data_IF_418816504826
#
_entry.id   IF_418816504826
#
_cell.length_a   1.000
_cell.length_b   1.000
_cell.length_c   1.000
_cell.angle_alpha   90.00
_cell.angle_beta   90.00
_cell.angle_gamma   90.00
#
_symmetry.space_group_name_H-M   'P 1'
#
loop_
_entity.id
_entity.type
_entity.pdbx_description
1 polymer ?
#
# COMPACT_ATOMS: atom_id res chain seq x y z
N UNK A 1 -0.10 14.57 40.96
CA UNK A 1 -0.32 13.21 40.10
C UNK A 1 -1.92 12.65 39.49
N UNK A 2 -2.45 12.40 40.68
CA UNK A 2 -4.04 12.36 39.75
C UNK A 2 -4.68 13.31 38.88
N UNK A 3 -4.69 14.70 39.45
CA UNK A 3 -4.35 15.78 38.73
C UNK A 3 -4.06 15.67 37.47
N UNK A 4 -2.49 15.73 37.30
CA UNK A 4 -1.90 15.17 35.70
C UNK A 4 -1.96 14.13 35.30
N UNK A 5 -2.76 12.88 35.75
CA UNK A 5 -3.51 11.77 34.69
C UNK A 5 -4.59 12.81 34.40
N UNK A 6 -5.69 13.21 34.65
CA UNK A 6 -6.74 13.70 34.53
C UNK A 6 -6.52 14.26 33.19
N UNK A 7 -5.60 15.57 33.22
CA UNK A 7 -4.98 16.19 31.93
C UNK A 7 -4.52 15.78 30.90
N UNK A 8 -4.27 14.22 31.37
CA UNK A 8 -3.43 13.81 30.13
C UNK A 8 -4.55 13.02 29.18
N UNK A 9 -6.01 12.06 30.03
CA UNK A 9 -6.50 11.75 29.69
C UNK A 9 -7.60 12.48 28.93
N UNK A 10 -7.59 14.21 29.45
CA UNK A 10 -8.68 15.09 28.08
C UNK A 10 -7.83 15.46 26.80
N UNK A 11 -6.26 15.45 26.97
CA UNK A 11 -5.59 15.75 25.79
C UNK A 11 -5.82 14.31 25.20
N UNK A 12 -6.00 13.28 25.31
CA UNK A 12 -6.31 12.46 24.38
C UNK A 12 -7.29 12.52 23.65
N UNK A 13 -8.54 12.38 24.59
CA UNK A 13 -9.71 12.89 24.08
C UNK A 13 -10.00 13.86 23.03
N UNK A 14 -9.51 14.90 23.40
CA UNK A 14 -9.42 15.98 22.39
C UNK A 14 -8.76 15.62 21.44
N UNK A 15 -7.87 14.93 21.04
CA UNK A 15 -7.05 13.94 19.85
C UNK A 15 -8.10 13.41 19.39
N UNK A 16 -8.44 12.18 19.69
CA UNK A 16 -9.55 11.80 19.14
C UNK A 16 -10.84 12.43 19.00
N UNK A 17 -11.27 13.06 19.08
CA UNK A 17 -12.44 14.08 18.67
C UNK A 17 -11.70 14.66 17.47
N UNK A 18 -11.03 15.45 17.48
CA UNK A 18 -10.29 16.33 16.10
C UNK A 18 -10.06 15.84 15.28
N UNK A 19 -9.59 13.99 15.37
CA UNK A 19 -9.29 12.85 14.49
C UNK A 19 -10.70 12.34 13.78
N UNK A 20 -12.09 12.41 14.43
CA UNK A 20 -13.39 12.57 13.98
C UNK A 20 -14.01 13.35 13.45
N UNK A 21 -13.62 14.63 13.46
CA UNK A 21 -14.23 15.87 12.68
C UNK A 21 -13.43 15.67 11.38
N UNK A 22 -12.11 15.14 11.77
CA UNK A 22 -11.41 15.15 10.02
C UNK A 22 -11.74 14.31 9.07
N UNK A 23 -12.41 12.74 9.96
CA UNK A 23 -13.07 11.77 8.99
C UNK A 23 -14.70 11.91 8.91
N UNK A 24 -15.57 13.00 9.69
CA UNK A 24 -16.40 13.51 8.89
C UNK A 24 -16.80 14.83 8.29
N UNK A 25 -15.70 15.31 8.20
CA UNK A 25 -15.20 16.72 7.14
C UNK A 25 -15.13 15.91 5.38
N UNK A 26 -14.82 14.42 5.65
CA UNK A 26 -14.72 13.90 4.20
C UNK A 26 -15.66 13.10 3.65
N UNK A 27 -16.83 13.15 4.46
CA UNK A 27 -18.41 12.97 3.69
C UNK A 27 -18.52 13.77 2.28
N UNK A 28 -17.93 15.23 2.25
CA UNK A 28 -18.48 15.73 1.48
C UNK A 28 -18.11 15.56 -0.12
N UNK A 29 -17.10 14.46 -0.78
CA UNK A 29 -16.76 13.80 -1.77
C UNK A 29 -16.48 12.78 -1.40
N UNK A 30 -17.16 11.95 -2.69
CA UNK A 30 -16.75 10.12 -2.75
C UNK A 30 -15.82 9.75 -2.41
N UNK A 31 -14.35 10.26 -2.97
CA UNK A 31 -13.27 10.20 -2.80
C UNK A 31 -12.71 9.97 -1.37
N UNK A 32 -13.38 10.31 -0.44
CA UNK A 32 -13.21 10.13 0.80
C UNK A 32 -13.68 9.39 1.59
N UNK A 33 -14.19 8.38 1.46
CA UNK A 33 -14.99 7.26 1.97
C UNK A 33 -14.13 6.06 2.56
N UNK A 34 -12.88 5.61 1.67
CA UNK A 34 -12.35 4.62 1.98
C UNK A 34 -10.71 5.35 2.97
N UNK A 35 -10.38 6.68 3.01
CA UNK A 35 -9.26 7.83 4.21
C UNK A 35 -10.29 7.75 5.47
N UNK A 36 -11.63 8.00 5.29
CA UNK A 36 -12.52 7.81 6.51
C UNK A 36 -12.84 6.50 7.26
N UNK A 37 -12.46 5.77 6.22
CA UNK A 37 -12.80 4.04 6.53
C UNK A 37 -11.40 3.66 7.23
N UNK A 38 -9.89 4.13 6.58
CA UNK A 38 -8.69 3.67 7.29
C UNK A 38 -8.47 4.73 8.49
N UNK A 39 -8.81 5.64 8.29
CA UNK A 39 -8.98 6.37 9.86
C UNK A 39 -9.82 5.67 10.92
N UNK A 40 -11.21 5.81 10.15
CA UNK A 40 -12.03 5.22 11.43
C UNK A 40 -11.43 4.01 12.39
N UNK A 41 -10.82 3.01 11.44
CA UNK A 41 -10.43 2.08 11.97
C UNK A 41 -9.37 2.04 12.48
N UNK A 42 -8.02 3.21 12.28
CA UNK A 42 -7.22 3.35 13.19
C UNK A 42 -7.76 4.18 14.78
N UNK A 43 -8.36 4.99 14.84
CA UNK A 43 -9.05 5.39 15.58
C UNK A 43 -9.93 4.67 16.57
N UNK A 44 -9.96 3.52 15.97
CA UNK A 44 -11.18 2.20 16.46
C UNK A 44 -9.99 1.52 17.28
N UNK A 45 -8.66 1.08 16.58
CA UNK A 45 -8.09 0.07 16.94
C UNK A 45 -6.93 0.76 18.25
N UNK A 46 -6.50 1.81 17.91
CA UNK A 46 -5.27 2.80 18.66
C UNK A 46 -5.87 3.84 19.80
N UNK A 47 -6.61 4.74 18.85
CA UNK A 47 -7.02 5.66 19.77
C UNK A 47 -8.18 5.43 20.99
N UNK A 48 -8.66 4.73 20.48
CA UNK A 48 -9.95 4.95 21.63
C UNK A 48 -9.54 4.09 22.71
N UNK A 49 -9.47 2.75 22.45
CA UNK A 49 -9.24 1.85 23.49
C UNK A 49 -7.99 2.78 24.75
N UNK A 50 -6.95 3.56 23.78
CA UNK A 50 -5.85 4.49 24.85
C UNK A 50 -6.60 5.53 25.40
N UNK A 51 -7.47 6.25 24.81
CA UNK A 51 -8.59 6.88 25.40
C UNK A 51 -9.34 6.50 26.72
N UNK A 52 -10.06 5.18 26.42
CA UNK A 52 -10.48 4.75 27.65
C UNK A 52 -9.39 3.85 28.59
N UNK A 53 -8.75 3.65 28.68
CA UNK A 53 -7.60 3.09 29.37
C UNK A 53 -7.05 4.57 30.43
N UNK A 54 -6.87 5.87 29.48
CA UNK A 54 -6.36 7.32 30.11
C UNK A 54 -7.55 7.26 30.90
N UNK A 55 -9.04 7.20 31.10
CA UNK A 55 -9.99 7.96 32.09
C UNK A 55 -10.26 6.82 32.92
N UNK A 56 -10.07 5.43 33.01
CA UNK A 56 -10.08 4.78 33.92
C UNK A 56 -9.03 5.40 34.82
N UNK A 57 -7.77 5.48 34.58
CA UNK A 57 -6.49 5.67 35.13
C UNK A 57 -6.48 6.49 36.03
N UNK A 58 -7.39 8.02 35.35
CA UNK A 58 -8.27 8.83 36.14
C UNK A 58 -8.97 8.79 37.11
N UNK A 59 -9.86 7.40 36.47
CA UNK A 59 -11.05 8.23 38.12
C UNK A 59 -10.34 6.86 39.34
N UNK A 60 -9.39 6.02 38.73
CA UNK A 60 -9.34 5.19 39.70
C UNK A 60 -7.96 6.52 40.77
N UNK A 61 -7.52 7.05 40.00
CA UNK A 61 -6.82 7.61 40.97
C UNK A 61 -7.12 8.90 41.36
N UNK A 62 -8.88 9.34 40.96
CA UNK A 62 -9.39 10.14 42.02
C UNK A 62 -10.30 9.81 42.76
N UNK A 63 -10.27 8.51 42.57
CA UNK A 63 -11.82 7.55 43.87
C UNK A 63 -10.41 7.30 44.78
N UNK A 64 -9.37 7.27 44.71
CA UNK A 64 -9.06 6.55 45.88
C UNK A 64 -8.35 7.64 46.75
N UNK A 65 -8.44 8.77 46.68
CA UNK A 65 -7.87 10.18 47.44
C UNK A 65 -8.79 11.01 48.44
N UNK A 66 -8.73 11.16 49.62
CA UNK A 66 -9.45 12.45 50.30
C UNK A 66 -7.97 13.02 50.78
N UNK A 67 -8.17 14.25 50.90
CA UNK A 67 -7.28 15.38 51.28
C UNK A 67 -7.32 15.41 52.83
N UNK A 68 -6.78 14.99 53.78
CA UNK A 68 -7.51 15.13 55.11
C UNK A 68 -5.84 16.73 55.61
N UNK A 69 -6.22 16.99 56.64
CA UNK A 69 -5.58 18.30 56.67
C UNK A 69 -4.82 17.71 57.98
N UNK A 70 -3.15 17.80 57.92
CA UNK A 70 -2.27 18.01 59.34
C UNK A 70 -2.54 19.52 59.01
N UNK A 71 -2.84 20.00 61.14
CA UNK A 71 -3.35 21.27 61.16
C UNK A 71 -1.95 22.41 60.38
N UNK A 72 -2.73 23.34 60.45
CA UNK A 72 -2.18 24.55 59.90
C UNK A 72 -2.39 25.24 58.46
N UNK A 73 -2.37 23.76 57.51
CA UNK A 73 -2.59 23.87 55.97
C UNK A 73 -4.24 23.77 54.84
N UNK A 74 -4.90 24.32 56.12
CA UNK A 74 -6.40 24.44 55.51
C UNK A 74 -6.80 24.95 54.09
N UNK A 75 -5.56 26.11 53.40
CA UNK A 75 -5.69 26.89 52.64
C UNK A 75 -5.41 26.13 51.58
N UNK A 76 -4.26 25.30 51.87
CA UNK A 76 -3.33 24.43 50.73
C UNK A 76 -4.36 23.18 50.78
N UNK A 77 -5.42 22.85 51.60
CA UNK A 77 -6.05 21.33 51.33
C UNK A 77 -7.26 22.09 50.35
N UNK A 78 -7.76 22.95 50.85
CA UNK A 78 -9.27 23.54 50.00
C UNK A 78 -8.60 23.76 48.33
N UNK A 79 -7.80 24.27 47.62
CA UNK A 79 -6.82 24.50 46.97
C UNK A 79 -6.95 23.06 46.10
N UNK A 80 -6.25 21.94 46.79
CA UNK A 80 -6.39 20.24 46.29
C UNK A 80 -7.73 20.14 46.07
N UNK A 81 -8.57 19.98 47.13
CA UNK A 81 -9.90 19.46 46.81
C UNK A 81 -10.44 20.33 45.61
N UNK A 82 -10.31 21.49 45.12
CA UNK A 82 -10.87 22.34 44.62
C UNK A 82 -10.41 21.66 42.86
N UNK A 83 -9.24 21.51 42.91
CA UNK A 83 -8.35 20.96 41.76
C UNK A 83 -8.91 19.55 41.31
N UNK A 84 -9.23 18.91 42.73
CA UNK A 84 -9.63 17.73 42.37
C UNK A 84 -10.91 17.18 42.09
N UNK A 85 -11.79 18.10 42.38
CA UNK A 85 -13.11 18.74 41.70
C UNK A 85 -13.50 18.97 40.25
N UNK A 86 -12.35 19.84 40.05
CA UNK A 86 -12.22 20.22 38.56
C UNK A 86 -11.80 19.02 37.77
N UNK A 87 -10.49 18.50 38.68
CA UNK A 87 -10.70 17.31 37.27
C UNK A 87 -11.62 16.23 37.25
N UNK A 88 -12.14 15.66 38.22
CA UNK A 88 -12.99 14.92 38.16
C UNK A 88 -14.90 15.83 36.79
N UNK A 89 -14.54 16.48 37.13
CA UNK A 89 -15.27 17.18 35.85
C UNK A 89 -15.11 17.28 34.50
N UNK A 90 -13.65 17.55 34.30
CA UNK A 90 -12.71 17.64 32.52
C UNK A 90 -12.92 15.90 32.33
N UNK A 91 -13.01 14.95 33.35
CA UNK A 91 -13.13 13.41 33.46
C UNK A 91 -14.51 12.81 32.76
N UNK A 92 -15.47 13.45 33.25
CA UNK A 92 -16.72 13.04 33.22
C UNK A 92 -17.17 13.93 31.63
N UNK A 93 -16.38 15.42 31.57
CA UNK A 93 -16.41 15.89 30.41
C UNK A 93 -16.15 15.00 28.94
N UNK A 94 -15.02 14.44 29.29
CA UNK A 94 -14.21 13.43 28.41
C UNK A 94 -14.82 11.78 28.15
N UNK A 95 -15.74 11.49 28.89
CA UNK A 95 -15.97 10.56 28.45
C UNK A 95 -17.62 10.53 27.70
N UNK A 96 -18.46 11.76 28.12
CA UNK A 96 -19.07 11.93 27.22
C UNK A 96 -19.02 12.40 25.91
N UNK A 97 -18.04 12.79 25.75
CA UNK A 97 -17.19 12.96 24.39
C UNK A 97 -16.12 11.89 23.75
N UNK A 98 -16.42 10.52 24.49
CA UNK A 98 -15.66 9.13 24.00
C UNK A 98 -17.00 8.58 23.25
N UNK A 99 -18.33 8.56 24.45
CA UNK A 99 -19.36 8.26 24.18
C UNK A 99 -19.73 8.45 22.53
N UNK A 100 -20.20 10.16 22.65
CA UNK A 100 -20.15 10.47 20.81
C UNK A 100 -19.73 10.22 19.79
N UNK A 101 -18.26 10.38 20.71
CA UNK A 101 -16.68 9.43 18.92
C UNK A 101 -17.36 7.98 18.22
N UNK A 102 -17.66 7.66 19.76
CA UNK A 102 -18.26 5.90 19.21
C UNK A 102 -19.37 5.55 18.62
N UNK A 103 -20.29 6.70 18.98
CA UNK A 103 -21.78 6.46 18.66
C UNK A 103 -21.58 7.01 16.56
N UNK A 104 -20.66 8.11 16.64
CA UNK A 104 -20.29 8.57 15.16
C UNK A 104 -19.60 7.29 14.53
N UNK A 105 -18.94 6.99 15.11
CA UNK A 105 -18.03 6.02 14.55
C UNK A 105 -18.61 4.66 14.05
N UNK A 106 -19.70 4.34 15.09
CA UNK A 106 -20.84 2.97 13.81
C UNK A 106 -21.25 3.39 13.33
N UNK A 107 -22.34 4.45 13.06
CA UNK A 107 -22.46 5.21 11.90
C UNK A 107 -22.10 4.81 11.08
N UNK A 108 -20.68 5.76 11.01
CA UNK A 108 -19.60 5.22 9.75
C UNK A 108 -19.59 4.39 8.78
N UNK A 109 -19.32 2.97 9.70
CA UNK A 109 -19.48 1.53 9.11
C UNK A 109 -20.92 1.15 8.68
N UNK A 110 -21.79 1.34 9.26
CA UNK A 110 -23.04 1.04 8.70
C UNK A 110 -23.29 1.67 7.42
N UNK A 111 -22.55 3.06 7.22
CA UNK A 111 -22.80 3.79 5.75
C UNK A 111 -21.46 3.06 4.96
N UNK A 112 -20.77 2.81 5.15
CA UNK A 112 -19.76 2.36 4.24
C UNK A 112 -19.94 0.57 3.82
N UNK A 113 -20.61 0.25 4.97
CA UNK A 113 -21.45 -1.68 4.43
C UNK A 113 -22.50 -1.33 3.63
N UNK A 114 -23.38 -0.37 3.76
CA UNK A 114 -24.25 -0.24 2.61
C UNK A 114 -23.14 -0.07 1.26
N UNK A 115 -22.75 0.93 1.21
CA UNK A 115 -22.34 1.65 -0.43
C UNK A 115 -20.96 0.06 -0.94
N UNK A 116 -20.74 -0.66 0.08
CA UNK A 116 -19.99 -1.60 -0.30
C UNK A 116 -21.31 -2.86 -1.17
N UNK A 117 -22.25 -3.12 -0.94
CA UNK A 117 -23.34 -3.95 -1.20
C UNK A 117 -23.83 -3.40 -2.20
N UNK A 118 -24.04 -1.83 -2.44
CA UNK A 118 -24.40 -1.26 -3.65
C UNK A 118 -23.40 -1.47 -4.60
N UNK A 119 -22.01 -1.21 -4.50
CA UNK A 119 -21.27 -1.47 -6.06
C UNK A 119 -20.99 -3.28 -5.95
N UNK A 120 -21.34 -4.25 -4.81
CA UNK A 120 -21.35 -5.39 -5.58
C UNK A 120 -22.62 -5.91 -6.43
N UNK A 121 -23.37 -5.31 -6.72
CA UNK A 121 -24.63 -5.39 -7.52
C UNK A 121 -24.40 -4.90 -8.63
N UNK A 122 -23.40 -4.21 -8.97
CA UNK A 122 -22.97 -3.79 -10.61
C UNK A 122 -21.86 -4.23 -10.95
N UNK A 123 -21.56 -5.91 -10.36
CA UNK A 123 -20.21 -6.69 -10.77
C UNK A 123 -21.10 -7.49 -11.90
N UNK A 124 -20.68 -7.48 -13.22
CA UNK A 124 -21.34 -7.77 -13.89
C UNK A 124 -20.31 -9.22 -14.31
N UNK A 125 -21.02 -10.33 -13.71
CA UNK A 125 -20.15 -12.18 -14.26
C UNK A 125 -20.19 -12.06 -16.06
N UNK A 126 -19.35 -12.17 -16.72
CA UNK A 126 -19.01 -12.48 -17.53
C UNK A 126 -18.84 -14.09 -17.84
N UNK A 127 -19.98 -14.39 -19.30
CA UNK A 127 -19.68 -15.97 -19.14
C UNK A 127 -18.30 -16.39 -19.74
N UNK A 128 -18.30 -17.81 -19.05
CA UNK A 128 -16.69 -18.15 -18.97
C UNK A 128 -16.17 -18.80 -20.41
N UNK A 129 -17.23 -18.61 -21.66
CA UNK A 129 -16.21 -19.30 -22.70
C UNK A 129 -16.27 -17.59 -23.65
N UNK A 130 -15.93 -16.43 -22.89
CA UNK A 130 -16.44 -14.90 -23.73
C UNK A 130 -15.39 -14.16 -22.91
N UNK A 131 -13.98 -14.21 -22.78
CA UNK A 131 -12.71 -13.20 -22.54
C UNK A 131 -11.34 -13.57 -23.51
N UNK A 132 -11.53 -13.82 -25.11
CA UNK A 132 -10.20 -12.53 -25.28
C UNK A 132 -10.65 -11.73 -25.59
N UNK A 133 -10.93 -11.25 -24.76
CA UNK A 133 -10.77 -9.41 -24.88
C UNK A 133 -9.62 -9.05 -24.84
N UNK A 134 -9.25 -8.40 -26.34
CA UNK A 134 -8.15 -7.69 -26.56
C UNK A 134 -8.02 -6.52 -25.75
N UNK A 135 -8.86 -6.09 -24.87
CA UNK A 135 -8.77 -4.53 -24.20
C UNK A 135 -8.50 -4.48 -22.56
N UNK A 136 -8.52 -6.08 -22.00
CA UNK A 136 -8.47 -6.26 -20.64
C UNK A 136 -6.67 -5.95 -20.63
N UNK A 137 -5.41 -6.06 -19.36
CA UNK A 137 -4.54 -6.48 -19.11
C UNK A 137 -4.49 -7.74 -19.70
N UNK A 138 -3.46 -8.32 -20.06
CA UNK A 138 -2.79 -9.48 -20.07
C UNK A 138 -3.19 -10.98 -20.32
N UNK A 139 -3.71 -10.69 -18.78
CA UNK A 139 -4.16 -11.72 -17.47
C UNK A 139 -5.24 -12.63 -18.47
N UNK A 140 -5.19 -14.12 -18.40
CA UNK A 140 -5.88 -14.91 -18.76
C UNK A 140 -6.60 -15.93 -17.79
N UNK A 141 -5.87 -16.03 -16.28
CA UNK A 141 -5.87 -17.02 -15.72
C UNK A 141 -6.57 -16.14 -14.13
N UNK A 142 -7.46 -17.17 -13.46
CA UNK A 142 -7.99 -16.22 -12.27
C UNK A 142 -6.90 -16.63 -11.39
N UNK A 143 -6.00 -16.14 -10.28
CA UNK A 143 -5.56 -16.27 -9.24
C UNK A 143 -6.29 -15.50 -7.86
N UNK A 144 -6.52 -16.20 -7.22
CA UNK A 144 -6.95 -15.65 -5.55
C UNK A 144 -5.88 -16.05 -4.82
N UNK A 145 -5.37 -14.81 -4.26
CA UNK A 145 -4.13 -14.45 -3.02
C UNK A 145 -4.89 -15.59 -1.85
N UNK A 146 -4.33 -16.06 -1.33
CA UNK A 146 -4.37 -17.23 -0.39
C UNK A 146 -4.24 -16.70 0.75
N UNK A 147 -5.07 -16.69 1.86
CA UNK A 147 -5.03 -16.13 3.21
C UNK A 147 -3.66 -16.60 4.12
N UNK A 148 -2.85 -16.07 4.97
CA UNK A 148 -1.95 -16.46 5.56
C UNK A 148 -2.80 -17.11 6.79
N UNK A 149 -2.54 -18.29 6.92
CA UNK A 149 -2.41 -19.23 8.51
C UNK A 149 -2.20 -18.56 9.46
N UNK A 150 -2.21 -18.77 10.79
CA UNK A 150 -2.43 -18.12 11.91
C UNK A 150 -0.88 -18.18 12.03
N UNK A 151 -0.01 -19.46 11.77
CA UNK A 151 1.38 -19.59 12.47
C UNK A 151 1.80 -18.61 10.97
N UNK A 152 1.33 -18.47 9.95
CA UNK A 152 2.25 -17.62 9.20
C UNK A 152 1.88 -15.77 9.67
N UNK A 153 0.72 -15.56 10.22
CA UNK A 153 0.36 -14.45 10.66
C UNK A 153 1.42 -14.00 12.08
N UNK A 154 1.64 -15.31 12.61
CA UNK A 154 1.90 -14.61 13.99
C UNK A 154 3.77 -14.53 13.06
N UNK A 155 4.24 -15.09 12.36
CA UNK A 155 5.39 -14.91 12.02
C UNK A 155 5.82 -13.52 11.33
N UNK A 156 5.04 -13.22 10.66
CA UNK A 156 4.60 -11.86 9.98
C UNK A 156 4.72 -10.36 11.37
N UNK A 157 3.95 -11.20 12.29
CA UNK A 157 3.78 -10.02 13.25
C UNK A 157 5.31 -10.22 13.84
N UNK A 158 5.95 -11.08 14.11
CA UNK A 158 7.36 -11.09 14.76
C UNK A 158 8.17 -10.16 13.84
N UNK A 159 8.22 -10.46 12.69
CA UNK A 159 9.18 -9.76 12.04
C UNK A 159 9.18 -8.52 11.60
N UNK A 160 8.16 -7.57 11.93
CA UNK A 160 7.24 -6.23 12.07
C UNK A 160 7.66 -5.53 13.34
N UNK A 161 8.16 -6.47 14.36
CA UNK A 161 8.14 -5.97 15.18
C UNK A 161 9.62 -4.63 15.36
N UNK A 162 9.07 -3.60 16.34
CA UNK A 162 10.09 -2.95 16.58
C UNK A 162 11.48 -3.33 16.51
N UNK A 163 12.57 -2.23 16.46
CA UNK A 163 13.97 -2.74 16.63
C UNK A 163 14.90 -2.40 15.94
N UNK A 164 16.25 -2.68 16.06
CA UNK A 164 17.57 -1.51 15.28
C UNK A 164 16.80 -1.42 13.52
N UNK A 165 16.77 -0.40 13.27
CA UNK A 165 16.46 -0.01 11.81
C UNK A 165 17.86 -0.46 10.71
N UNK A 166 18.76 -0.88 11.04
CA UNK A 166 19.66 -1.20 10.07
C UNK A 166 20.65 -2.37 10.40
N UNK A 167 19.17 -3.15 11.25
CA UNK A 167 19.35 -4.66 10.89
C UNK A 167 19.16 -5.43 9.68
N UNK A 168 19.75 -6.17 9.39
CA UNK A 168 19.19 -6.80 8.03
C UNK A 168 18.69 -8.09 8.88
N UNK A 169 17.73 -8.36 8.00
CA UNK A 169 16.58 -9.42 8.06
C UNK A 169 16.79 -10.62 7.30
N UNK A 170 17.06 -10.37 5.89
CA UNK A 170 17.05 -11.42 4.89
C UNK A 170 17.95 -10.55 3.74
N UNK A 171 17.73 -11.32 2.79
CA UNK A 171 18.46 -11.07 1.19
C UNK A 171 17.92 -11.59 0.13
N UNK A 172 17.77 -11.26 -0.57
CA UNK A 172 16.91 -11.73 -1.83
C UNK A 172 17.59 -11.24 -3.19
N UNK A 173 18.62 -12.57 -4.21
CA UNK A 173 19.43 -12.14 -4.94
C UNK A 173 20.85 -11.20 -4.94
N UNK A 174 21.38 -10.94 -3.39
CA UNK A 174 21.90 -9.97 -3.21
C UNK A 174 21.47 -8.48 -2.64
N UNK A 175 20.45 -8.39 -3.37
CA UNK A 175 19.32 -7.46 -2.43
C UNK A 175 19.04 -7.68 -1.27
N UNK A 176 19.85 -6.76 -0.03
CA UNK A 176 19.49 -6.61 1.12
C UNK A 176 18.02 -5.94 1.74
N UNK A 177 17.84 -6.49 2.90
CA UNK A 177 16.37 -6.11 3.28
C UNK A 177 16.63 -6.03 4.61
N UNK A 178 16.64 -4.30 5.07
CA UNK A 178 15.92 -4.17 7.00
C UNK A 178 15.18 -4.15 7.35
N UNK A 179 15.44 -3.89 8.61
CA UNK A 179 14.34 -4.17 9.68
C UNK A 179 13.68 -2.37 9.37
N UNK A 180 14.06 -1.28 8.63
CA UNK A 180 13.74 0.00 8.09
C UNK A 180 12.91 -0.28 6.53
N UNK A 181 13.53 -1.01 6.10
CA UNK A 181 12.66 -1.73 4.93
C UNK A 181 11.60 -2.40 5.25
N UNK A 182 11.50 -3.65 6.05
CA UNK A 182 10.15 -3.94 5.87
C UNK A 182 8.84 -3.02 7.10
N UNK A 183 9.35 -2.06 7.56
CA UNK A 183 8.89 -1.28 8.46
C UNK A 183 7.68 -0.67 7.35
N UNK A 184 8.07 -0.72 6.06
CA UNK A 184 7.32 0.49 4.85
C UNK A 184 5.86 -0.88 4.14
N UNK A 185 5.88 -2.47 4.81
CA UNK A 185 4.79 -3.07 4.65
C UNK A 185 3.53 -2.80 5.77
N UNK A 186 4.22 -2.32 6.51
CA UNK A 186 3.37 -1.52 7.56
C UNK A 186 2.03 -0.95 7.33
N UNK A 187 0.85 -1.18 7.53
CA UNK A 187 -0.38 0.04 7.54
C UNK A 187 0.01 0.87 6.89
N UNK A 188 -0.82 1.98 6.30
CA UNK A 188 0.01 3.38 6.37
C UNK A 188 1.12 3.70 6.03
N UNK A 189 1.62 3.02 5.21
CA UNK A 189 3.45 3.28 5.45
C UNK A 189 3.41 3.03 3.77
N UNK A 190 4.47 3.76 2.86
CA UNK A 190 4.63 4.44 1.63
C UNK A 190 5.68 3.16 1.07
N UNK A 191 5.51 2.09 0.43
CA UNK A 191 7.01 1.14 0.08
C UNK A 191 8.00 2.28 -0.69
N UNK A 192 8.64 1.79 0.23
CA UNK A 192 10.25 2.41 -0.67
C UNK A 192 10.97 1.35 -1.70
N UNK A 193 12.28 2.50 -2.61
CA UNK A 193 12.58 1.74 -3.24
C UNK A 193 13.58 -0.44 -3.21
N UNK A 194 13.78 -0.26 -1.81
CA UNK A 194 14.37 -1.82 -1.08
C UNK A 194 13.64 -2.91 -1.31
N UNK A 195 12.00 -2.42 -0.41
CA UNK A 195 11.51 -3.56 -0.73
C UNK A 195 10.18 -3.64 -2.30
N UNK A 196 9.94 -2.80 -2.79
CA UNK A 196 10.18 -2.62 -5.04
C UNK A 196 11.24 -4.06 -5.03
N UNK A 197 12.63 -3.18 -4.96
CA UNK A 197 13.08 -4.11 -5.68
C UNK A 197 13.52 -5.72 -5.63
N UNK A 198 13.12 -5.76 -4.19
CA UNK A 198 13.33 -7.31 -3.60
C UNK A 198 12.40 -7.79 -4.23
N UNK A 199 10.95 -7.46 -3.79
CA UNK A 199 9.96 -7.77 -4.61
C UNK A 199 9.86 -8.25 -5.77
N UNK A 200 10.42 -7.39 -6.80
CA UNK A 200 11.12 -8.06 -8.23
C UNK A 200 11.75 -8.87 -8.34
N UNK A 201 13.00 -9.04 -7.24
CA UNK A 201 13.33 -10.44 -7.71
C UNK A 201 13.14 -11.63 -7.21
N UNK A 202 12.11 -11.39 -6.69
CA UNK A 202 10.71 -12.92 -6.33
C UNK A 202 9.90 -13.33 -7.40
N UNK A 203 9.60 -12.36 -8.20
CA UNK A 203 9.15 -12.07 -9.69
C UNK A 203 10.02 -12.84 -10.30
N UNK A 204 10.97 -12.24 -10.52
CA UNK A 204 12.17 -12.53 -11.59
C UNK A 204 12.69 -14.34 -11.50
N UNK A 205 12.43 -14.62 -9.92
CA UNK A 205 12.78 -15.71 -9.56
C UNK A 205 11.72 -16.73 -10.48
N UNK A 206 10.33 -16.51 -10.01
CA UNK A 206 8.89 -17.05 -10.33
C UNK A 206 8.78 -17.12 -11.61
N UNK A 207 9.29 -16.14 -12.57
CA UNK A 207 9.29 -16.21 -13.95
C UNK A 207 10.22 -17.25 -14.52
N UNK A 208 11.30 -17.17 -14.16
CA UNK A 208 12.88 -17.89 -14.72
C UNK A 208 12.28 -19.31 -14.20
N UNK A 209 12.14 -19.85 -12.97
CA UNK A 209 11.47 -20.98 -12.42
C UNK A 209 10.26 -21.67 -13.29
N UNK A 210 9.05 -21.21 -13.84
CA UNK A 210 7.95 -21.59 -14.82
C UNK A 210 8.59 -21.57 -16.21
N UNK A 211 9.31 -20.59 -16.68
CA UNK A 211 10.30 -20.84 -18.06
C UNK A 211 11.00 -21.96 -18.20
N UNK A 212 11.87 -22.62 -17.24
CA UNK A 212 12.27 -23.39 -16.80
C UNK A 212 11.52 -24.94 -16.84
N UNK A 213 10.38 -25.00 -15.99
CA UNK A 213 9.94 -25.83 -15.92
C UNK A 213 8.55 -26.21 -16.88
N UNK A 214 8.77 -25.10 -18.49
CA UNK A 214 8.13 -25.26 -19.38
C UNK A 214 6.92 -25.41 -19.34
N UNK A 215 6.23 -24.22 -18.24
CA UNK A 215 4.74 -24.21 -17.87
C UNK A 215 4.35 -22.38 -18.70
N UNK A 216 3.14 -22.65 -19.25
CA UNK A 216 2.41 -22.03 -20.28
C UNK A 216 2.48 -20.46 -19.64
N UNK A 217 3.11 -19.91 -19.19
CA UNK A 217 3.41 -18.41 -18.72
C UNK A 217 3.85 -17.60 -19.72
N UNK A 218 3.63 -16.34 -19.61
CA UNK A 218 4.53 -15.72 -20.04
C UNK A 218 5.99 -15.30 -19.98
N UNK A 219 7.16 -15.04 -20.95
CA UNK A 219 8.32 -14.54 -20.85
C UNK A 219 8.54 -13.47 -20.60
N UNK A 220 8.50 -12.91 -18.93
CA UNK A 220 8.71 -11.77 -18.93
C UNK A 220 10.25 -11.54 -18.35
N UNK A 221 10.79 -10.16 -18.44
CA UNK A 221 11.50 -9.25 -18.44
C UNK A 221 11.21 -8.16 -17.52
N UNK A 222 11.34 -7.62 -16.15
CA UNK A 222 11.52 -7.62 -15.21
C UNK A 222 12.44 -6.51 -14.67
N UNK A 223 12.16 -5.16 -14.90
CA UNK A 223 13.61 -4.36 -14.48
C UNK A 223 13.81 -3.33 -13.32
N UNK A 224 14.93 -3.06 -12.56
CA UNK A 224 14.98 -2.43 -11.31
C UNK A 224 14.06 -1.10 -11.38
N UNK A 225 13.26 -0.74 -10.08
CA UNK A 225 13.02 0.75 -10.25
C UNK A 225 13.70 1.69 -10.87
N UNK A 226 14.80 1.56 -10.84
CA UNK A 226 15.86 2.41 -11.16
C UNK A 226 15.87 2.84 -12.23
N UNK A 227 15.46 1.72 -13.18
CA UNK A 227 15.85 1.63 -14.53
C UNK A 227 15.06 2.85 -15.68
N UNK A 228 14.18 3.37 -15.49
CA UNK A 228 12.96 4.39 -15.47
C UNK A 228 13.99 5.72 -15.01
N UNK A 229 14.06 6.18 -14.02
CA UNK A 229 14.82 6.97 -13.46
C UNK A 229 16.07 7.18 -14.40
N UNK A 230 17.39 6.03 -14.60
CA UNK A 230 18.13 6.25 -15.38
C UNK A 230 17.97 6.68 -16.73
N UNK A 231 16.74 6.52 -17.05
CA UNK A 231 17.07 6.78 -18.66
C UNK A 231 16.10 8.06 -18.93
N UNK A 232 15.62 8.33 -18.19
CA UNK A 232 14.42 9.66 -18.47
C UNK A 232 14.07 10.63 -17.18
N UNK A 233 14.34 10.31 -16.04
CA UNK A 233 14.17 11.48 -15.19
C UNK A 233 15.25 12.45 -14.50
N UNK A 234 16.34 12.15 -15.31
CA UNK A 234 17.55 13.54 -15.03
C UNK A 234 18.56 13.62 -16.46
N UNK A 235 18.79 14.91 -16.79
CA UNK A 235 17.16 15.75 -16.61
C UNK A 235 16.42 15.79 -18.12
N UNK A 236 16.83 14.55 -19.03
CA UNK A 236 16.77 14.43 -20.62
C UNK A 236 16.71 13.10 -20.55
N UNK A 237 15.82 12.00 -21.61
CA UNK A 237 16.39 10.99 -22.21
C UNK A 237 17.44 11.05 -22.46
N UNK A 238 18.26 9.39 -21.79
CA UNK A 238 19.79 9.10 -22.19
C UNK A 238 19.58 7.81 -22.17
N UNK A 239 19.36 7.18 -23.44
CA UNK A 239 20.03 5.71 -23.63
C UNK A 239 20.96 5.04 -22.68
N UNK A 240 22.28 6.05 -23.18
CA UNK A 240 23.62 5.37 -22.58
C UNK A 240 23.91 4.83 -21.24
N UNK A 241 22.95 5.78 -20.05
CA UNK A 241 23.05 5.04 -18.88
C UNK A 241 22.41 3.71 -18.32
N UNK A 242 21.43 3.71 -19.39
CA UNK A 242 20.71 1.98 -19.00
C UNK A 242 21.30 0.94 -20.54
N UNK A 243 22.12 1.24 -21.70
CA UNK A 243 22.71 0.90 -22.78
C UNK A 243 23.34 -0.70 -22.39
N UNK A 244 23.66 -0.94 -20.88
CA UNK A 244 25.17 -2.39 -20.37
C UNK A 244 23.62 -3.06 -19.91
N UNK A 245 22.41 -2.36 -19.39
CA UNK A 245 21.79 -3.43 -18.51
C UNK A 245 21.04 -4.53 -18.63
N UNK A 246 20.84 -4.75 -19.92
CA UNK A 246 20.04 -5.99 -20.52
C UNK A 246 21.13 -6.60 -21.01
N UNK A 247 22.79 -6.25 -21.46
CA UNK A 247 23.50 -6.99 -21.57
C UNK A 247 24.03 -7.52 -20.05
N UNK A 248 24.15 -7.33 -19.18
CA UNK A 248 24.73 -7.59 -17.71
C UNK A 248 23.85 -8.69 -17.08
N UNK A 249 22.32 -8.46 -17.77
CA UNK A 249 21.29 -9.07 -17.16
C UNK A 249 21.22 -10.33 -17.89
N UNK A 250 22.05 -10.92 -19.08
CA UNK A 250 21.93 -11.72 -20.09
C UNK A 250 20.90 -12.07 -20.53
N UNK A 251 20.34 -11.14 -20.94
CA UNK A 251 18.42 -11.04 -21.34
C UNK A 251 18.29 -10.63 -23.19
N UNK A 252 17.72 -10.63 -23.79
CA UNK A 252 17.21 -10.60 -25.16
C UNK A 252 16.04 -9.66 -24.76
N UNK A 253 15.85 -8.54 -24.78
CA UNK A 253 14.36 -8.44 -24.98
C UNK A 253 13.51 -9.00 -25.80
N UNK A 254 13.79 -8.76 -27.11
CA UNK A 254 13.05 -9.17 -28.27
C UNK A 254 12.40 -10.50 -28.63
N UNK A 255 13.19 -11.47 -27.34
CA UNK A 255 12.71 -12.90 -27.27
C UNK A 255 11.75 -13.39 -26.18
N UNK A 256 11.51 -11.65 -25.32
CA UNK A 256 10.32 -11.78 -24.16
C UNK A 256 9.07 -11.65 -24.58
N UNK A 257 7.84 -11.76 -23.85
CA UNK A 257 6.41 -11.33 -24.17
C UNK A 257 6.25 -9.96 -23.47
N UNK A 258 6.94 -9.99 -22.73
CA UNK A 258 5.95 -8.97 -21.96
C UNK A 258 7.53 -8.09 -20.88
N UNK A 259 7.96 -6.77 -21.20
CA UNK A 259 8.67 -6.09 -20.04
C UNK A 259 8.03 -5.59 -19.50
N UNK A 260 7.60 -5.61 -18.14
CA UNK A 260 8.26 -4.78 -16.70
C UNK A 260 8.38 -3.76 -16.13
N UNK A 261 8.12 -2.53 -16.19
CA UNK A 261 9.11 -1.44 -16.00
C UNK A 261 8.31 -0.56 -14.30
N UNK A 262 9.08 -0.94 -13.51
CA UNK A 262 8.19 -0.06 -12.28
C UNK A 262 8.64 1.69 -12.57
N UNK A 263 8.11 2.60 -12.27
CA UNK A 263 8.32 3.93 -12.09
C UNK A 263 8.62 4.63 -10.92
N UNK A 264 9.02 5.31 -10.13
CA UNK A 264 8.78 6.02 -9.05
C UNK A 264 8.65 7.27 -9.42
N UNK A 265 7.68 7.83 -9.63
CA UNK A 265 7.24 9.05 -9.63
C UNK A 265 7.78 10.11 -8.50
N UNK A 266 8.50 10.74 -9.05
CA UNK A 266 9.24 12.16 -8.28
C UNK A 266 9.01 11.72 -6.57
N UNK A 267 9.29 10.45 -6.55
CA UNK A 267 10.02 9.69 -5.41
C UNK A 267 8.50 9.59 -4.21
N UNK A 268 7.75 9.96 -5.21
CA UNK A 268 6.34 9.97 -4.22
C UNK A 268 5.04 9.15 -4.96
N UNK A 269 4.80 8.60 -6.13
CA UNK A 269 3.75 7.86 -6.59
C UNK A 269 4.66 6.51 -7.53
N UNK A 270 3.65 5.35 -7.27
CA UNK A 270 4.58 4.44 -7.92
C UNK A 270 3.62 3.91 -8.96
N UNK A 271 3.87 3.82 -9.89
CA UNK A 271 3.49 3.30 -11.29
C UNK A 271 4.41 2.51 -11.81
N UNK A 272 3.35 1.13 -12.99
CA UNK A 272 3.67 0.55 -13.82
C UNK A 272 3.79 1.11 -15.69
N UNK A 273 5.29 0.76 -16.11
CA UNK A 273 4.82 0.97 -17.13
C UNK A 273 5.77 -1.13 -18.24
N UNK A 274 4.60 -0.97 -19.14
CA UNK A 274 4.40 -1.88 -19.69
C UNK A 274 5.04 -2.17 -21.20
N UNK A 275 6.04 -3.00 -21.72
CA UNK A 275 6.27 -3.21 -23.09
C UNK A 275 5.77 -4.66 -23.30
N UNK A 276 4.80 -4.36 -24.27
CA UNK A 276 3.97 -5.91 -24.82
C UNK A 276 4.21 -6.37 -26.15
N UNK A 277 5.43 -7.34 -26.15
CA UNK A 277 5.65 -7.66 -27.23
C UNK A 277 4.90 -8.46 -28.37
N UNK A 278 3.91 -9.11 -27.29
CA UNK A 278 3.53 -10.36 -27.63
C UNK A 278 1.80 -9.63 -28.53
N UNK A 279 1.34 -8.32 -28.06
CA UNK A 279 0.16 -7.99 -28.82
C UNK A 279 0.52 -6.25 -29.11
N UNK A 280 2.32 -6.45 -29.05
CA UNK A 280 2.46 -5.08 -29.90
C UNK A 280 2.14 -3.55 -28.93
N UNK A 281 2.16 -3.72 -27.70
CA UNK A 281 1.38 -2.48 -27.21
C UNK A 281 2.56 -2.06 -26.38
N UNK A 282 2.42 -0.64 -26.16
CA UNK A 282 3.08 0.15 -24.70
C UNK A 282 1.94 0.68 -23.83
N UNK A 283 2.17 -0.14 -22.57
CA UNK A 283 0.98 -0.07 -21.52
C UNK A 283 1.19 0.77 -20.16
N UNK A 284 0.48 1.84 -19.76
CA UNK A 284 0.40 2.24 -18.45
C UNK A 284 -0.33 1.98 -17.61
N UNK A 285 -0.14 1.74 -16.34
CA UNK A 285 -0.89 1.53 -15.36
C UNK A 285 -0.79 1.79 -13.87
N UNK A 286 -1.41 2.85 -13.55
CA UNK A 286 -0.79 3.67 -12.71
C UNK A 286 -3.06 3.44 -11.79
N UNK A 287 -2.73 2.77 -10.54
CA UNK A 287 -4.00 2.66 -9.34
C UNK A 287 -3.99 3.85 -9.18
N UNK A 288 -3.93 5.52 -9.61
CA UNK A 288 -4.79 6.32 -8.98
C UNK A 288 -5.32 7.08 -10.53
N UNK A 289 -5.30 6.45 -11.67
CA UNK A 289 -5.77 6.82 -13.07
C UNK A 289 -5.25 8.10 -13.74
N UNK A 290 -3.97 8.19 -13.00
CA UNK A 290 -2.86 9.16 -13.92
C UNK A 290 -2.78 8.83 -15.36
N UNK A 291 -2.53 10.03 -15.94
CA UNK A 291 -1.81 9.92 -17.04
C UNK A 291 -0.67 9.22 -17.67
N UNK A 292 -0.35 8.67 -18.45
CA UNK A 292 1.17 8.01 -18.27
C UNK A 292 2.41 9.38 -18.43
N UNK A 293 1.72 10.61 -18.73
CA UNK A 293 2.75 11.72 -18.49
C UNK A 293 3.98 11.94 -19.49
N UNK A 294 3.97 10.87 -20.98
CA UNK A 294 4.58 10.94 -21.97
C UNK A 294 5.41 9.29 -21.55
N UNK A 295 5.43 8.72 -20.27
CA UNK A 295 6.09 7.78 -20.39
C UNK A 295 6.19 6.60 -21.65
N UNK A 296 5.10 6.56 -22.01
CA UNK A 296 5.05 5.62 -22.84
C UNK A 296 5.29 5.64 -24.43
N UNK A 297 5.90 6.99 -24.46
CA UNK A 297 7.05 7.67 -25.30
C UNK A 297 8.20 7.45 -25.25
N UNK A 298 8.83 7.58 -24.03
CA UNK A 298 9.87 7.30 -23.63
C UNK A 298 10.29 5.96 -23.61
N UNK A 299 9.32 4.96 -23.20
CA UNK A 299 9.59 3.17 -23.62
C UNK A 299 9.53 2.81 -24.90
N UNK A 300 8.78 3.76 -25.97
CA UNK A 300 8.81 3.51 -26.90
C UNK A 300 10.38 3.89 -27.78
N UNK A 301 11.01 4.87 -27.43
CA UNK A 301 12.00 5.74 -27.49
C UNK A 301 13.24 4.38 -27.13
N UNK A 302 13.11 3.73 -26.22
CA UNK A 302 14.05 3.36 -25.42
C UNK A 302 13.75 1.74 -26.18
N UNK A 303 13.06 1.09 -26.96
CA UNK A 303 12.72 -0.25 -27.65
C UNK A 303 13.31 0.41 -29.13
N UNK A 304 13.45 1.14 -29.22
CA UNK A 304 14.21 1.54 -30.81
C UNK A 304 15.64 1.70 -30.67
N UNK A 305 15.88 2.28 -29.31
CA UNK A 305 17.48 2.86 -29.08
C UNK A 305 18.09 1.35 -29.16
N UNK A 306 17.11 0.37 -28.01
CA UNK A 306 17.76 -0.76 -27.39
C UNK A 306 18.09 -1.94 -28.69
N UNK A 307 17.00 -2.05 -29.79
CA UNK A 307 17.18 -2.68 -31.15
C UNK A 307 17.80 -2.24 -31.81
N UNK A 308 18.33 -1.03 -31.99
CA UNK A 308 19.35 -0.52 -33.11
C UNK A 308 20.57 -0.86 -31.84
N UNK A 309 20.97 -0.81 -30.93
CA UNK A 309 22.24 -1.45 -30.43
C UNK A 309 22.85 -2.87 -30.31
N UNK A 310 21.57 -3.68 -29.97
CA UNK A 310 21.77 -4.90 -29.57
C UNK A 310 21.56 -5.67 -31.46
N UNK A 311 21.02 -5.25 -32.24
CA UNK A 311 20.38 -5.88 -32.95
C UNK A 311 21.09 -5.24 -34.74
N UNK A 312 21.36 -4.19 -34.20
CA UNK A 312 22.25 -3.35 -35.21
C UNK A 312 21.32 -2.96 -36.52
N UNK A 313 19.94 -3.03 -36.39
CA UNK A 313 19.07 -2.50 -37.18
C UNK A 313 18.09 -1.82 -36.40
N UNK A 314 16.91 -0.98 -37.40
CA UNK A 314 16.06 -0.24 -36.82
C UNK A 314 14.94 -0.62 -36.59
N UNK A 315 13.91 -0.42 -35.38
CA UNK A 315 13.24 -1.11 -34.90
C UNK A 315 11.72 -0.17 -36.09
N UNK A 316 11.04 -1.12 -36.36
CA UNK A 316 9.90 -0.72 -37.12
C UNK A 316 8.72 -0.79 -35.75
N UNK A 317 7.99 0.27 -35.45
CA UNK A 317 6.77 0.19 -34.57
C UNK A 317 5.74 0.55 -35.18
N UNK A 318 5.57 0.48 -36.55
CA UNK A 318 4.09 0.57 -37.35
C UNK A 318 3.05 1.49 -36.77
N UNK A 319 1.94 1.47 -37.35
CA UNK A 319 0.15 1.38 -36.96
C UNK A 319 0.13 0.81 -36.25
N UNK A 320 0.73 -0.85 -36.21
CA UNK A 320 -0.09 -2.18 -35.50
C UNK A 320 0.74 -1.83 -33.98
N UNK A 321 0.95 -0.74 -33.76
CA UNK A 321 1.85 -0.55 -32.70
C UNK A 321 1.02 0.24 -31.48
N UNK A 322 0.43 -0.08 -30.26
CA UNK A 322 -0.49 1.17 -29.73
C UNK A 322 0.19 1.51 -28.84
N UNK A 323 -0.44 2.69 -27.77
CA UNK A 323 -0.28 3.09 -26.70
C UNK A 323 -1.87 2.96 -26.06
N UNK A 324 -1.43 2.77 -24.51
CA UNK A 324 -2.58 2.61 -23.94
C UNK A 324 -2.58 2.84 -22.49
N UNK A 325 -2.84 3.58 -21.88
CA UNK A 325 -3.04 3.98 -20.67
C UNK A 325 -4.32 4.00 -19.93
N UNK A 326 -4.25 2.55 -19.11
CA UNK A 326 -5.52 1.43 -18.60
C UNK A 326 -5.80 2.65 -17.41
N UNK A 327 -7.60 3.16 -17.34
CA UNK A 327 -7.97 3.91 -16.25
C UNK A 327 -9.53 2.95 -15.94
N UNK A 328 -9.96 3.75 -14.81
CA UNK A 328 -11.20 3.14 -14.62
C UNK A 328 -12.52 2.43 -15.08
N UNK A 329 -12.30 3.11 -16.48
CA UNK A 329 -13.05 2.63 -17.07
C UNK A 329 -12.80 1.28 -18.07
N UNK A 330 -11.68 0.85 -17.61
CA UNK A 330 -10.77 -0.72 -18.43
C UNK A 330 -10.95 -1.80 -17.11
N UNK A 331 -11.60 -1.31 -15.87
CA UNK A 331 -11.57 -2.53 -14.61
C UNK A 331 -10.40 -2.84 -13.82
N UNK A 332 -9.29 -1.62 -14.28
CA UNK A 332 -8.41 -2.18 -13.32
C UNK A 332 -8.18 -1.34 -11.37
N UNK A 333 -7.46 -2.39 -10.97
CA UNK A 333 -7.64 -2.43 -9.28
C UNK A 333 -7.12 -0.60 -9.34
N UNK A 334 -8.17 0.37 -8.97
CA UNK A 334 -8.21 1.58 -8.14
C UNK A 334 -7.63 1.81 -6.69
N UNK A 335 -6.33 2.27 -6.31
CA UNK A 335 -6.36 2.73 -4.60
C UNK A 335 -7.54 3.76 -4.99
N UNK A 336 -7.75 3.66 -3.48
CA UNK A 336 -8.24 4.77 -2.63
C UNK A 336 -7.64 5.72 -1.26
N UNK A 337 -6.44 5.26 -1.20
CA UNK A 337 -5.82 5.89 -0.47
C UNK A 337 -4.96 6.67 -0.68
N UNK A 338 -3.65 7.25 -0.40
CA UNK A 338 -2.42 8.10 -0.80
C UNK A 338 -1.03 7.00 -0.04
N UNK A 339 -1.14 5.74 0.10
CA UNK A 339 0.21 5.45 0.36
C UNK A 339 0.42 3.88 -0.43
N UNK A 340 -0.86 3.10 -0.49
CA UNK A 340 -0.78 1.95 -1.26
C UNK A 340 -0.44 1.79 -3.10
N UNK A 341 0.24 3.01 -3.50
CA UNK A 341 0.51 2.80 -4.62
C UNK A 341 1.72 1.92 -5.20
N UNK A 342 2.78 1.80 -4.33
CA UNK A 342 3.84 0.75 -4.19
C UNK A 342 2.82 -0.73 -4.53
N UNK A 343 2.30 -1.09 -3.47
CA UNK A 343 1.47 -2.09 -3.61
C UNK A 343 0.76 -2.60 -4.45
N UNK A 344 -0.10 -1.67 -5.33
CA UNK A 344 -1.14 -2.40 -6.43
C UNK A 344 0.09 -2.42 -7.47
N UNK A 345 1.09 -1.56 -7.65
CA UNK A 345 2.10 -1.95 -8.50
C UNK A 345 2.96 -2.74 -8.35
N UNK A 346 3.63 -3.19 -7.59
CA UNK A 346 3.68 -4.41 -7.05
C UNK A 346 2.95 -5.71 -7.34
N UNK A 347 1.63 -6.03 -6.60
CA UNK A 347 0.48 -6.98 -7.14
C UNK A 347 0.47 -6.66 -8.75
N UNK A 348 0.32 -5.66 -9.23
CA UNK A 348 -0.10 -5.87 -11.03
C UNK A 348 1.11 -6.57 -11.67
N UNK A 349 2.14 -6.23 -11.28
CA UNK A 349 3.62 -6.66 -11.46
C UNK A 349 3.58 -8.81 -11.03
N UNK A 350 3.10 -8.84 -10.16
CA UNK A 350 2.98 -10.36 -9.71
C UNK A 350 1.77 -10.94 -10.78
N UNK A 351 0.96 -10.58 -10.77
CA UNK A 351 -0.79 -10.98 -11.77
C UNK A 351 -0.18 -10.88 -12.91
N UNK A 352 0.73 -9.86 -13.85
CA UNK A 352 1.15 -9.98 -15.16
C UNK A 352 2.34 -11.25 -15.08
N UNK A 353 3.18 -11.29 -14.14
CA UNK A 353 4.03 -12.65 -14.27
C UNK A 353 3.21 -13.91 -14.28
N UNK A 354 2.04 -13.71 -13.31
CA UNK A 354 1.32 -14.82 -13.87
C UNK A 354 0.07 -15.21 -14.40
N UNK A 355 0.08 -14.54 -15.40
CA UNK A 355 -0.64 -14.27 -16.73
C UNK A 355 -2.72 -14.32 -16.14
N UNK A 356 -2.62 -13.88 -14.85
CA UNK A 356 -3.60 -13.49 -13.92
C UNK A 356 -4.69 -12.06 -14.45
N UNK A 357 -5.92 -12.67 -14.41
CA UNK A 357 -6.85 -11.62 -14.19
C UNK A 357 -6.49 -10.50 -13.16
N UNK A 358 -6.18 -9.06 -12.90
CA UNK A 358 -6.58 -8.43 -12.68
C UNK A 358 -7.63 -7.83 -12.16
N UNK A 359 -8.35 -8.43 -10.94
CA UNK A 359 -9.26 -8.44 -10.15
C UNK A 359 -9.56 -8.65 -8.30
N UNK A 360 -8.09 -7.99 -7.81
CA UNK A 360 -7.62 -7.82 -6.45
C UNK A 360 -8.27 -6.42 -6.44
N UNK A 361 -8.53 -6.16 -5.24
CA UNK A 361 -9.14 -5.05 -5.05
C UNK A 361 -8.06 -4.05 -3.47
N UNK A 362 -9.03 -2.70 -3.41
CA UNK A 362 -8.25 -2.01 -2.15
C UNK A 362 -8.20 -2.79 -0.91
N UNK A 363 -9.68 -3.61 -0.57
CA UNK A 363 -9.76 -4.46 0.38
C UNK A 363 -9.11 -5.45 0.58
N UNK A 364 -7.67 -6.10 -0.14
CA UNK A 364 -7.14 -6.95 -0.26
C UNK A 364 -5.82 -6.50 0.28
N UNK A 365 -5.62 -4.81 0.44
CA UNK A 365 -4.48 -4.38 0.86
C UNK A 365 -3.48 -4.84 1.78
N UNK A 366 -4.38 -4.98 3.15
CA UNK A 366 -4.20 -5.53 4.47
C UNK A 366 -3.71 -7.02 4.73
N UNK A 367 -3.81 -7.62 3.62
CA UNK A 367 -3.66 -9.09 3.46
C UNK A 367 -2.26 -9.04 2.44
N UNK A 368 -2.73 -8.51 1.48
CA UNK A 368 -1.06 -8.19 0.29
C UNK A 368 -0.53 -8.21 0.86
N UNK A 369 -0.39 -6.74 1.93
CA UNK A 369 1.29 -6.11 2.37
C UNK A 369 1.82 -7.37 3.49
N UNK A 370 1.21 -7.95 4.52
CA UNK A 370 1.06 -8.69 5.11
C UNK A 370 1.77 -10.69 4.11
N UNK A 371 1.22 -10.72 3.37
CA UNK A 371 1.57 -11.34 2.29
C UNK A 371 2.92 -11.08 1.87
N UNK A 372 2.96 -10.02 1.62
CA UNK A 372 4.47 -10.06 0.64
C UNK A 372 5.70 -9.77 1.80
N UNK A 373 5.22 -10.16 3.55
CA UNK A 373 6.33 -9.78 4.58
C UNK A 373 6.68 -11.12 4.27
N UNK A 374 5.57 -11.80 4.62
CA UNK A 374 5.71 -13.67 4.46
C UNK A 374 6.55 -13.75 3.43
N UNK A 375 6.13 -13.62 1.97
CA UNK A 375 6.93 -13.78 0.67
C UNK A 375 8.44 -13.44 0.47
N UNK A 376 8.49 -12.11 0.87
CA UNK A 376 10.11 -12.15 1.20
C UNK A 376 10.52 -12.97 2.22
N UNK A 377 10.30 -12.96 3.18
CA UNK A 377 10.75 -13.97 4.27
C UNK A 377 11.08 -15.18 4.12
N UNK A 378 10.40 -15.68 3.00
CA UNK A 378 10.35 -16.95 2.51
C UNK A 378 11.35 -17.04 1.19
N UNK A 379 11.62 -16.09 0.97
CA UNK A 379 11.88 -15.80 -0.54
C UNK A 379 11.34 -16.48 -1.47
N UNK A 380 10.12 -16.65 -1.95
CA UNK A 380 9.18 -17.59 -2.43
C UNK A 380 8.05 -16.50 -2.73
N UNK A 381 7.19 -16.27 -4.03
CA UNK A 381 5.80 -16.22 -3.74
C UNK A 381 4.90 -17.38 -3.22
N UNK A 382 3.97 -17.18 -2.38
CA UNK A 382 3.11 -17.65 -2.38
C UNK A 382 2.26 -17.88 -3.26
N UNK A 383 1.56 -19.42 -3.52
CA UNK A 383 0.48 -19.89 -4.56
C UNK A 383 -0.64 -19.77 -4.46
#
# INVERSE_FOLDING_TARGET
RAVAAGEAAVRRVEALHAALLLCGAAEAEAEAEAEAQSMSEAVAAELLPAARAAVEAAEEGAGRFRVEAAGGCEGEVAAHEAALEQSRTSISLAEARLDEAEAGLAALREAAEAAAAAAEQEFFEPDADDVLDENFPPGRRRFEPRQLTEAEEAAVSEILQPGNPAEKLFEINNTPITRKDIATLKPLEWLNDEVINCFVELLRQHASEAEQAGEPLPKVHIFSSLFYTKLAESPEYTYGNVRRWTKRAKVDLFSRDLVIVPINQGNSHWTLGLINLRQKRFEFIDSMHGSDGGRLAVLRRYLKDEHQDKKGAPLDLGEDWVDISYTAADGTPRQTNGFDCGMFMSRTAEYLVRDAVLDFTQADMPNLRRRMVFELSQKALTD
#
